data_IF_928927026249
#
_entry.id   IF_928927026249
#
_cell.length_a   1.000
_cell.length_b   1.000
_cell.length_c   1.000
_cell.angle_alpha   90.00
_cell.angle_beta   90.00
_cell.angle_gamma   90.00
#
_symmetry.space_group_name_H-M   'P 1'
#
loop_
_entity.id
_entity.type
_entity.pdbx_description
1 polymer ?
#
# COMPACT_ATOMS: atom_id res chain seq x y z
N UNK A 1 -4.21 11.78 -21.07
CA UNK A 1 -3.56 11.56 -19.13
C UNK A 1 -2.08 11.75 -19.53
N UNK A 2 -1.66 12.97 -18.62
CA UNK A 2 -0.31 13.23 -18.46
C UNK A 2 0.46 12.46 -17.19
N UNK A 3 1.93 12.24 -17.53
CA UNK A 3 2.74 11.15 -16.79
C UNK A 3 2.41 11.49 -15.23
N UNK A 4 1.89 12.77 -14.51
CA UNK A 4 1.98 12.85 -12.87
C UNK A 4 0.39 11.79 -12.81
N UNK A 5 -0.76 12.23 -13.61
CA UNK A 5 -2.00 11.07 -13.32
C UNK A 5 -1.87 9.45 -13.60
N UNK A 6 -0.68 9.66 -14.28
CA UNK A 6 -0.45 7.71 -14.60
C UNK A 6 0.00 6.97 -13.00
N UNK A 7 1.14 8.35 -12.57
CA UNK A 7 1.91 7.63 -11.31
C UNK A 7 0.89 7.86 -10.25
N UNK A 8 -0.16 8.96 -10.22
CA UNK A 8 -1.28 9.04 -9.30
C UNK A 8 -1.98 7.64 -8.86
N UNK A 9 -2.45 7.61 -10.29
CA UNK A 9 -3.28 5.93 -10.55
C UNK A 9 -2.50 4.46 -10.15
N UNK A 10 -1.25 4.65 -10.28
CA UNK A 10 -0.13 3.43 -9.74
C UNK A 10 0.01 3.28 -8.21
N UNK A 11 0.08 4.55 -7.43
CA UNK A 11 0.03 5.33 -6.06
C UNK A 11 -1.30 4.03 -5.92
N UNK A 12 -2.20 4.35 -6.01
CA UNK A 12 -3.80 4.57 -5.39
C UNK A 12 -3.77 3.29 -5.67
N UNK A 13 -3.54 2.49 -6.78
CA UNK A 13 -3.77 1.06 -7.02
C UNK A 13 -2.80 0.23 -6.03
N UNK A 14 -1.51 0.61 -6.02
CA UNK A 14 -0.60 -0.04 -4.71
C UNK A 14 -1.04 0.08 -3.38
N UNK A 15 -1.39 1.38 -2.98
CA UNK A 15 -2.57 1.52 -1.40
C UNK A 15 -3.78 0.56 -1.50
N UNK A 16 -3.92 0.65 -2.10
CA UNK A 16 -5.52 -0.03 -2.01
C UNK A 16 -5.15 -1.91 -1.94
N UNK A 17 -4.05 -2.45 -2.60
CA UNK A 17 -4.11 -3.85 -2.87
C UNK A 17 -2.78 -4.32 -1.61
N UNK A 18 -2.38 -2.75 -0.76
CA UNK A 18 -1.82 -3.34 0.79
C UNK A 18 -2.40 -3.39 1.63
N UNK A 19 -3.70 -2.22 1.47
CA UNK A 19 -4.64 -2.03 2.27
C UNK A 19 -5.36 -3.71 2.58
N UNK A 20 -5.74 -4.16 1.77
CA UNK A 20 -6.82 -5.65 1.52
C UNK A 20 -5.88 -6.52 2.16
N UNK A 21 -4.58 -6.61 1.77
CA UNK A 21 -3.48 -7.14 2.35
C UNK A 21 -3.58 -7.68 3.97
N UNK A 22 -3.49 -6.08 4.33
CA UNK A 22 -3.14 -5.88 5.87
C UNK A 22 -4.64 -6.18 6.50
N UNK A 23 -6.01 -5.88 6.13
CA UNK A 23 -6.84 -6.49 6.62
C UNK A 23 -7.59 -7.61 6.49
N UNK A 24 -6.86 -8.49 5.41
CA UNK A 24 -6.76 -9.99 5.61
C UNK A 24 -6.09 -10.55 6.54
N UNK A 25 -4.68 -9.93 6.81
CA UNK A 25 -3.72 -10.45 7.98
C UNK A 25 -4.03 -9.85 9.23
N UNK A 26 -4.87 -8.83 9.62
CA UNK A 26 -5.08 -8.13 10.73
C UNK A 26 -6.58 -9.53 11.24
N UNK A 27 -7.41 -9.90 10.17
CA UNK A 27 -8.93 -10.89 10.13
C UNK A 27 -7.76 -12.48 10.71
N UNK A 28 -7.00 -12.58 10.13
CA UNK A 28 -6.44 -14.24 10.18
C UNK A 28 -5.64 -14.04 11.52
N UNK A 29 -5.28 -13.10 12.31
CA UNK A 29 -4.61 -12.90 13.46
C UNK A 29 -6.03 -12.69 14.40
N UNK A 30 -6.85 -12.55 14.52
CA UNK A 30 -7.84 -12.79 15.23
C UNK A 30 -8.21 -10.99 15.58
N UNK A 31 -7.83 -9.96 15.14
CA UNK A 31 -7.87 -8.24 15.77
C UNK A 31 -9.13 -8.78 15.08
N UNK A 32 -10.13 -7.61 15.69
CA UNK A 32 -11.41 -7.30 15.16
C UNK A 32 -11.27 -6.20 13.87
N UNK A 33 -11.65 -6.60 12.95
CA UNK A 33 -11.98 -5.65 11.67
C UNK A 33 -13.69 -5.50 11.02
N UNK A 34 -14.39 -4.65 11.72
CA UNK A 34 -15.64 -4.17 11.43
C UNK A 34 -15.72 -3.95 10.17
N UNK A 35 -16.43 -4.60 8.97
CA UNK A 35 -16.66 -4.40 7.82
C UNK A 35 -17.06 -2.84 6.95
N UNK A 36 -17.64 -2.65 8.45
CA UNK A 36 -18.37 -0.79 8.13
C UNK A 36 -17.01 0.15 8.35
N UNK A 37 -16.22 -0.40 8.74
CA UNK A 37 -14.75 0.92 9.05
C UNK A 37 -13.99 0.52 7.62
N UNK A 38 -13.83 -1.17 7.02
CA UNK A 38 -13.19 -1.21 5.67
C UNK A 38 -13.77 -0.46 4.95
N UNK A 39 -15.22 -0.36 4.48
CA UNK A 39 -15.54 0.57 3.18
C UNK A 39 -15.27 2.34 3.46
N UNK A 40 -15.11 2.71 5.21
CA UNK A 40 -14.50 4.08 4.79
C UNK A 40 -12.95 3.98 5.03
N UNK A 41 -12.40 3.28 4.36
CA UNK A 41 -10.95 3.34 4.08
C UNK A 41 -10.80 3.89 2.92
N UNK A 42 -9.83 4.99 2.27
CA UNK A 42 -8.97 5.57 1.38
C UNK A 42 -7.68 5.16 1.20
N UNK A 43 -7.93 5.00 -0.13
CA UNK A 43 -6.63 4.27 -0.91
C UNK A 43 -5.76 6.12 -1.20
N UNK A 44 -6.18 7.13 -1.11
CA UNK A 44 -5.65 8.35 -0.88
C UNK A 44 -5.36 8.89 0.16
N UNK A 45 -3.51 8.69 0.41
CA UNK A 45 -3.38 9.38 1.86
C UNK A 45 -3.52 10.47 2.41
N UNK A 46 -3.17 11.05 3.25
CA UNK A 46 -3.78 12.60 3.24
C UNK A 46 -2.47 13.11 3.08
N UNK A 47 -1.14 13.04 3.57
CA UNK A 47 -0.05 13.28 2.74
C UNK A 47 -0.04 13.91 1.39
N UNK A 48 0.82 15.08 1.12
CA UNK A 48 1.22 15.58 0.03
C UNK A 48 2.32 15.06 -0.76
N UNK A 49 2.33 13.86 -1.53
CA UNK A 49 3.51 13.60 -2.79
C UNK A 49 4.12 14.24 -3.51
N UNK A 50 5.32 14.63 -3.38
CA UNK A 50 6.32 15.63 -4.34
C UNK A 50 7.06 14.41 -5.03
N UNK A 51 7.03 14.55 -7.09
CA UNK A 51 7.44 14.10 -7.72
C UNK A 51 8.26 15.04 -8.29
N UNK A 52 9.22 15.71 -7.36
CA UNK A 52 10.34 16.32 -8.23
C UNK A 52 11.90 15.71 -8.08
N UNK A 53 12.24 15.71 -9.04
CA UNK A 53 13.59 14.91 -9.62
C UNK A 53 13.86 13.86 -9.77
N UNK A 54 15.12 13.02 -9.89
CA UNK A 54 14.89 11.42 -10.20
C UNK A 54 14.97 10.90 -9.09
N UNK A 55 14.24 9.51 -9.33
CA UNK A 55 13.91 9.07 -8.64
C UNK A 55 14.82 7.48 -9.29
N UNK A 56 15.31 6.81 -8.03
CA UNK A 56 15.75 5.27 -8.67
C UNK A 56 15.81 4.50 -7.44
N UNK A 57 14.96 3.02 -8.11
CA UNK A 57 14.27 2.50 -7.06
C UNK A 57 14.74 0.84 -7.30
N UNK A 58 15.12 -0.02 -6.14
CA UNK A 58 16.01 -1.18 -6.04
C UNK A 58 14.88 -2.03 -5.91
N UNK A 59 13.50 -2.81 -7.20
CA UNK A 59 12.63 -3.52 -6.93
C UNK A 59 13.44 -4.66 -6.31
N UNK A 60 12.24 -5.52 -5.22
CA UNK A 60 13.11 -6.63 -4.64
C UNK A 60 12.78 -7.77 -5.88
N UNK A 61 13.20 -9.11 -5.76
CA UNK A 61 12.68 -9.91 -6.64
C UNK A 61 11.45 -10.57 -6.37
N UNK A 62 10.94 -10.83 -5.38
CA UNK A 62 9.55 -10.87 -5.09
C UNK A 62 8.40 -10.32 -6.24
N UNK A 63 8.72 -8.72 -5.66
CA UNK A 63 7.67 -8.08 -6.35
C UNK A 63 8.25 -7.88 -8.37
N UNK A 64 9.41 -8.08 -8.58
CA UNK A 64 9.41 -8.37 -9.88
C UNK A 64 8.82 -9.48 -10.43
N UNK A 65 8.01 -10.85 -9.34
CA UNK A 65 7.51 -11.83 -9.64
C UNK A 65 5.92 -11.89 -9.94
N UNK A 66 5.93 -10.32 -9.24
CA UNK A 66 4.40 -9.87 -8.91
C UNK A 66 3.79 -9.91 -7.45
N UNK A 67 5.01 -10.70 -6.80
CA UNK A 67 4.58 -10.74 -5.17
C UNK A 67 4.17 -9.60 -4.29
N UNK A 68 3.73 -9.70 -2.89
CA UNK A 68 3.52 -8.04 -2.55
C UNK A 68 4.70 -8.45 -1.73
N UNK A 69 5.52 -7.13 -1.44
CA UNK A 69 6.66 -7.06 -0.55
C UNK A 69 5.77 -7.34 1.10
N UNK A 70 6.77 -8.11 2.13
CA UNK A 70 5.97 -8.14 3.13
C UNK A 70 5.41 -7.36 3.59
N UNK A 71 4.33 -7.17 4.82
CA UNK A 71 3.74 -6.21 5.58
C UNK A 71 4.68 -5.73 6.44
N UNK A 72 4.41 -4.75 7.05
CA UNK A 72 5.52 -4.51 7.82
C UNK A 72 5.20 -4.69 9.11
N UNK A 73 6.16 -5.78 10.26
CA UNK A 73 5.28 -5.71 11.80
C UNK A 73 5.55 -4.77 12.57
N UNK A 74 4.47 -3.98 13.82
CA UNK A 74 5.40 -2.73 14.54
C UNK A 74 6.15 -3.80 15.56
N UNK A 75 5.83 -4.91 15.39
CA UNK A 75 6.16 -5.85 16.89
C UNK A 75 7.79 -6.18 16.43
N UNK A 76 8.34 -5.94 15.13
CA UNK A 76 9.85 -6.15 14.71
C UNK A 76 10.84 -4.86 14.71
N UNK A 77 10.01 -3.74 15.21
CA UNK A 77 10.76 -2.50 15.38
C UNK A 77 11.19 -2.05 16.84
N UNK A 78 10.92 -2.90 17.39
CA UNK A 78 11.59 -3.28 19.01
C UNK A 78 12.74 -3.39 19.59
#
# INVERSE_FOLDING_TARGET
MGALGLVLNMIVLWNTIYIAATVKQLRSEGYPVADEDVVRLSPLLYEHINMLGRYSFSVPEAVTKGELRPLRNPADDE
#
